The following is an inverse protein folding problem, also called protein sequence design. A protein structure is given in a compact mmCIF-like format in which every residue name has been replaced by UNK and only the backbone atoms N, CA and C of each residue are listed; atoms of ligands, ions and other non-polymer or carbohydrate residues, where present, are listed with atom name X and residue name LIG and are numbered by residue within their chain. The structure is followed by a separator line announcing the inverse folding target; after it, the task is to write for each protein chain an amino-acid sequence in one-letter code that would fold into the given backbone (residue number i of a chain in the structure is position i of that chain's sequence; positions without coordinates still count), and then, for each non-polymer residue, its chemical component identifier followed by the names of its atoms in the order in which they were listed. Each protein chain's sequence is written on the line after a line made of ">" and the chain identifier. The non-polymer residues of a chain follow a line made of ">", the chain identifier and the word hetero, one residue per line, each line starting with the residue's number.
data_IF_586571820564
#
_entry.id   IF_586571820564
#
_cell.length_a   1.000
_cell.length_b   1.000
_cell.length_c   1.000
_cell.angle_alpha   90.00
_cell.angle_beta   90.00
_cell.angle_gamma   90.00
#
_symmetry.space_group_name_H-M   'P 1'
#
loop_
_entity.id
_entity.type
_entity.pdbx_description
1 polymer ?
#
# COMPACT_ATOMS: atom_id res chain seq x y z
N UNK A 1 15.37 0.01 -0.51
CA UNK A 1 14.64 0.18 0.93
C UNK A 1 13.34 -0.21 1.07
N UNK A 2 13.51 -0.42 2.75
CA UNK A 2 12.41 -0.83 3.61
C UNK A 2 12.22 -0.25 4.78
N UNK A 3 11.33 -0.35 5.89
CA UNK A 3 11.13 0.17 7.09
C UNK A 3 11.96 -1.27 8.19
N UNK A 4 11.43 -2.20 7.26
CA UNK A 4 11.22 -3.67 8.11
C UNK A 4 12.78 -4.39 8.10
N UNK A 5 13.55 -3.97 9.30
CA UNK A 5 14.85 -4.96 9.43
C UNK A 5 14.48 -6.43 8.29
N UNK A 6 13.73 -6.82 8.75
CA UNK A 6 13.78 -8.18 8.77
C UNK A 6 13.19 -8.27 7.04
N UNK A 7 12.89 -7.71 6.41
CA UNK A 7 12.91 -7.67 4.72
C UNK A 7 13.99 -7.04 4.45
N UNK A 8 14.48 -6.25 4.79
CA UNK A 8 16.15 -5.59 4.47
C UNK A 8 17.16 -7.09 4.49
N UNK A 9 17.31 -7.55 6.02
CA UNK A 9 17.65 -9.30 6.23
C UNK A 9 17.42 -10.18 5.48
N UNK A 10 16.10 -10.23 4.80
CA UNK A 10 15.83 -11.47 3.96
C UNK A 10 16.26 -11.45 2.54
N UNK A 11 16.51 -9.97 2.07
CA UNK A 11 17.18 -9.03 0.89
C UNK A 11 18.33 -9.62 0.84
N UNK A 12 19.13 -9.04 1.78
CA UNK A 12 20.35 -9.11 1.53
C UNK A 12 21.14 -10.39 1.44
N UNK A 13 20.30 -11.57 2.50
CA UNK A 13 20.32 -12.86 2.44
C UNK A 13 20.23 -13.50 0.99
N UNK A 14 19.23 -13.26 -0.08
CA UNK A 14 18.99 -14.28 -0.71
C UNK A 14 19.11 -13.48 -2.00
N UNK A 15 20.24 -11.73 -1.97
CA UNK A 15 20.86 -11.33 -3.01
C UNK A 15 22.18 -10.91 -2.41
N UNK A 16 22.92 -11.84 -2.38
CA UNK A 16 24.28 -11.25 -1.33
C UNK A 16 25.21 -9.83 -1.95
N UNK A 17 25.77 -9.41 -1.74
CA UNK A 17 26.33 -8.19 -2.37
C UNK A 17 27.61 -8.86 -3.19
N UNK A 18 28.12 -9.85 -3.25
CA UNK A 18 29.14 -11.26 -3.55
C UNK A 18 28.56 -11.55 -5.16
N UNK A 19 27.53 -11.86 -5.20
CA UNK A 19 26.95 -12.47 -6.88
C UNK A 19 26.11 -10.85 -7.37
N UNK A 20 25.48 -9.55 -6.60
CA UNK A 20 24.66 -9.30 -7.03
C UNK A 20 25.38 -7.59 -6.41
N UNK A 21 27.07 -7.21 -6.90
CA UNK A 21 27.71 -6.27 -6.42
C UNK A 21 26.66 -4.56 -6.83
N UNK A 22 25.92 -4.70 -7.28
CA UNK A 22 25.09 -3.41 -7.58
C UNK A 22 24.20 -2.93 -7.27
N UNK A 23 23.42 -4.18 -6.16
CA UNK A 23 22.58 -3.51 -5.12
C UNK A 23 22.55 -3.49 -3.91
N UNK A 24 21.88 -2.57 -3.46
CA UNK A 24 22.27 -2.38 -1.91
C UNK A 24 20.83 -2.29 -1.01
N UNK A 25 20.75 -2.62 -0.40
CA UNK A 25 19.38 -2.90 0.71
C UNK A 25 19.98 -1.91 2.19
N UNK A 26 19.25 -1.09 2.00
CA UNK A 26 19.11 -0.30 3.13
C UNK A 26 17.69 0.08 4.20
N UNK A 27 17.92 -0.12 5.45
CA UNK A 27 16.81 -0.15 6.09
C UNK A 27 16.33 1.65 6.05
N UNK A 28 15.35 2.32 5.83
CA UNK A 28 15.20 3.46 5.88
C UNK A 28 13.17 3.38 6.12
N UNK A 29 13.25 4.92 6.56
CA UNK A 29 11.88 5.43 6.32
C UNK A 29 11.65 6.00 5.20
N UNK A 30 10.89 6.21 4.66
CA UNK A 30 10.37 6.76 3.73
C UNK A 30 9.91 8.11 3.67
N UNK A 31 9.45 8.31 4.66
CA UNK A 31 9.31 9.52 5.46
C UNK A 31 10.58 10.62 5.55
N UNK A 32 11.52 9.71 5.48
CA UNK A 32 12.70 10.66 5.93
C UNK A 32 14.19 10.13 5.31
N UNK A 33 14.07 10.25 3.80
CA UNK A 33 14.82 10.07 2.92
C UNK A 33 16.20 10.47 3.32
N UNK A 34 17.56 10.06 3.55
CA UNK A 34 18.41 10.59 3.96
C UNK A 34 19.42 9.30 3.11
N UNK A 35 20.04 10.16 1.91
CA UNK A 35 20.76 9.09 1.13
C UNK A 35 21.51 10.21 0.55
N UNK A 36 23.01 9.73 0.55
CA UNK A 36 24.65 10.64 0.21
C UNK A 36 24.43 10.59 -1.68
N UNK A 37 23.52 10.54 -2.44
CA UNK A 37 23.68 10.49 -3.47
C UNK A 37 22.75 10.88 -4.41
N UNK A 38 22.37 11.07 -5.87
CA UNK A 38 20.84 11.26 -6.22
C UNK A 38 21.10 10.50 -7.23
N UNK A 39 19.94 10.33 -8.15
CA UNK A 39 19.30 9.25 -8.67
C UNK A 39 18.76 10.01 -10.41
N UNK A 40 18.91 9.17 -11.38
CA UNK A 40 18.13 9.47 -12.50
C UNK A 40 16.57 9.01 -12.52
N UNK A 41 16.24 7.73 -11.52
CA UNK A 41 15.12 7.36 -11.35
C UNK A 41 15.01 6.30 -10.00
N UNK A 42 13.61 7.38 -9.17
CA UNK A 42 13.14 6.76 -8.03
C UNK A 42 12.02 5.97 -8.24
N UNK A 43 11.89 4.63 -7.87
CA UNK A 43 10.94 4.31 -7.96
C UNK A 43 9.84 3.38 -6.35
N UNK A 44 8.73 3.73 -6.50
CA UNK A 44 8.40 3.06 -5.49
C UNK A 44 6.78 2.37 -5.82
N UNK A 45 6.92 0.94 -5.23
CA UNK A 45 5.54 0.12 -5.78
C UNK A 45 4.72 -0.59 -4.56
N UNK A 46 3.37 -0.48 -4.40
CA UNK A 46 3.04 -1.16 -3.24
C UNK A 46 3.40 -0.58 -2.11
N UNK A 47 4.18 0.39 -1.71
CA UNK A 47 4.14 0.76 -0.69
C UNK A 47 3.74 2.02 0.18
N UNK A 48 3.65 3.09 -0.50
CA UNK A 48 3.33 4.37 0.14
C UNK A 48 2.05 4.68 0.55
N UNK A 49 0.95 3.87 0.45
CA UNK A 49 0.12 3.37 0.74
C UNK A 49 -0.26 3.11 2.47
N UNK A 50 0.97 2.75 3.21
CA UNK A 50 1.38 2.61 4.09
C UNK A 50 1.98 3.48 4.97
N UNK A 51 2.00 4.85 4.43
CA UNK A 51 2.85 5.93 4.58
C UNK A 51 2.21 6.75 5.06
N UNK A 52 1.73 8.04 6.56
CA UNK A 52 1.07 8.65 6.87
C UNK A 52 1.64 10.20 5.90
N UNK A 53 3.07 10.57 5.68
CA UNK A 53 3.16 11.46 5.25
C UNK A 53 4.11 11.40 3.87
N UNK A 54 2.80 11.45 3.25
CA UNK A 54 3.76 11.18 1.10
C UNK A 54 4.04 12.48 1.47
N UNK A 55 3.91 13.71 1.46
CA UNK A 55 4.71 14.90 1.09
C UNK A 55 6.16 14.77 1.63
N UNK A 56 6.10 13.98 2.56
CA UNK A 56 7.46 14.09 3.13
C UNK A 56 8.14 12.79 2.45
N UNK A 57 7.93 11.95 1.72
CA UNK A 57 8.47 10.93 0.57
C UNK A 57 8.84 11.77 -0.01
N UNK A 58 7.61 12.98 -0.51
CA UNK A 58 7.79 13.33 -2.16
C UNK A 58 9.11 14.89 -1.95
N UNK A 59 8.98 15.25 -0.72
CA UNK A 59 10.21 16.45 -0.86
C UNK A 59 11.56 15.66 -0.49
N UNK A 60 11.72 14.20 -0.30
CA UNK A 60 13.12 13.21 0.32
C UNK A 60 12.92 13.07 -1.16
N UNK A 61 12.41 12.71 -1.83
CA UNK A 61 12.33 12.24 -3.31
C UNK A 61 13.10 13.02 -4.55
N UNK A 62 12.45 14.01 -4.39
CA UNK A 62 12.74 15.44 -5.00
C UNK A 62 14.05 15.85 -4.38
N UNK A 63 14.62 15.86 -3.20
CA UNK A 63 16.17 16.30 -3.39
C UNK A 63 16.82 15.43 -3.93
N UNK A 64 16.49 14.27 -4.01
CA UNK A 64 17.39 12.75 -4.40
C UNK A 64 17.62 12.45 -5.63
N UNK A 65 16.41 13.11 -6.43
CA UNK A 65 16.79 13.09 -8.03
C UNK A 65 17.70 14.64 -8.63
N UNK A 66 18.17 14.12 -9.60
CA UNK A 66 19.08 15.01 -10.56
C UNK A 66 17.84 16.05 -11.13
N UNK A 67 17.97 17.13 -11.60
CA UNK A 67 17.45 17.63 -12.59
C UNK A 67 17.15 16.94 -13.59
N UNK A 68 15.87 17.01 -14.43
CA UNK A 68 15.36 16.05 -15.39
C UNK A 68 15.36 14.30 -14.89
N UNK A 69 15.51 14.18 -13.61
CA UNK A 69 15.47 12.98 -12.40
C UNK A 69 13.94 12.65 -12.67
N UNK A 70 13.72 11.29 -12.87
CA UNK A 70 12.25 10.29 -12.65
C UNK A 70 11.77 9.97 -11.35
N UNK A 71 10.43 10.44 -10.94
CA UNK A 71 9.42 9.63 -10.02
C UNK A 71 8.59 9.09 -10.36
N UNK A 72 8.68 7.40 -9.97
CA UNK A 72 7.49 6.52 -10.65
C UNK A 72 7.08 6.02 -9.51
N UNK A 73 5.87 6.03 -9.37
CA UNK A 73 5.05 5.19 -7.72
C UNK A 73 4.04 4.74 -8.35
N UNK A 74 3.70 3.66 -8.02
CA UNK A 74 2.52 2.94 -8.00
C UNK A 74 1.76 2.35 -6.37
N UNK A 75 0.54 2.76 -6.03
CA UNK A 75 0.34 2.87 -5.19
C UNK A 75 -1.17 2.60 -4.74
N UNK A 76 -1.94 1.46 -3.62
CA UNK A 76 -3.59 1.80 -3.64
C UNK A 76 -3.77 3.86 -3.44
N UNK A 77 -4.93 3.73 -4.01
CA UNK A 77 -5.55 5.38 -4.16
C UNK A 77 -6.53 5.27 -3.84
N UNK A 78 -7.35 6.76 -3.70
CA UNK A 78 -8.59 6.61 -3.38
C UNK A 78 -9.76 5.86 -3.74
N UNK A 79 -10.56 5.54 -3.00
CA UNK A 79 -11.32 4.05 -3.39
C UNK A 79 -10.76 2.99 -3.43
N UNK A 80 -9.23 2.55 -3.25
CA UNK A 80 -9.18 1.20 -3.54
C UNK A 80 -9.48 0.37 -2.20
N UNK A 81 -10.12 -0.92 -2.62
CA UNK A 81 -10.51 -1.50 -1.96
C UNK A 81 -11.38 -1.33 -1.42
N UNK A 82 -12.41 -0.33 -1.33
CA UNK A 82 -14.14 0.20 -0.88
C UNK A 82 -14.77 -0.99 -0.31
N UNK A 83 -14.99 -2.11 -1.00
CA UNK A 83 -15.85 -2.90 -0.77
C UNK A 83 -15.77 -3.50 0.27
N UNK A 84 -14.30 -4.12 0.71
CA UNK A 84 -13.79 -4.83 2.19
C UNK A 84 -13.49 -3.65 3.30
N UNK A 85 -12.84 -2.24 2.58
CA UNK A 85 -13.09 -1.45 3.72
C UNK A 85 -14.69 -1.05 4.75
N UNK A 86 -15.81 -1.55 3.74
CA UNK A 86 -17.11 -1.25 4.24
C UNK A 86 -18.03 -2.01 4.98
N UNK A 87 -16.62 -3.17 4.15
CA UNK A 87 -17.51 -4.72 5.56
C UNK A 87 -16.74 -4.69 6.45
N UNK A 88 -15.43 -4.28 6.24
CA UNK A 88 -14.74 -4.16 7.79
C UNK A 88 -15.33 -2.87 8.81
N UNK A 89 -16.26 -1.70 8.41
CA UNK A 89 -16.45 -0.72 9.15
C UNK A 89 -17.62 -1.79 9.52
N UNK A 90 -18.35 -1.98 9.05
CA UNK A 90 -19.61 -2.40 9.48
C UNK A 90 -19.23 -3.71 10.32
N UNK A 91 -18.43 -4.63 10.45
CA UNK A 91 -17.46 -6.14 11.10
C UNK A 91 -17.31 -4.98 12.72
N UNK A 92 -16.21 -4.68 12.15
CA UNK A 92 -15.72 -3.41 13.68
C UNK A 92 -16.52 -2.96 14.37
N UNK A 93 -17.67 -2.39 13.85
CA UNK A 93 -18.57 -1.66 14.74
C UNK A 93 -19.67 -2.56 15.03
N UNK A 94 -19.54 -4.07 14.84
CA UNK A 94 -20.53 -5.07 15.67
C UNK A 94 -20.43 -5.07 16.81
N UNK A 95 -21.49 -5.70 17.41
CA UNK A 95 -20.99 -5.93 19.24
C UNK A 95 -19.90 -6.92 19.60
N UNK A 96 -20.12 -7.69 18.23
CA UNK A 96 -18.59 -9.04 19.06
C UNK A 96 -17.40 -8.51 18.39
N UNK A 97 -17.49 -7.61 17.76
CA UNK A 97 -15.72 -7.04 17.47
C UNK A 97 -15.50 -5.62 17.88
N UNK A 98 -16.28 -4.89 18.35
CA UNK A 98 -16.22 -3.53 18.28
C UNK A 98 -15.17 -3.20 19.64
N UNK A 99 -15.08 -4.15 20.27
CA UNK A 99 -14.47 -3.70 21.59
C UNK A 99 -13.02 -4.02 21.19
N UNK A 100 -12.25 -4.39 20.56
CA UNK A 100 -11.14 -4.54 19.53
C UNK A 100 -10.83 -3.03 19.15
N UNK A 101 -11.25 -2.72 18.21
CA UNK A 101 -11.40 -1.35 17.95
C UNK A 101 -11.40 -0.08 18.14
N UNK A 102 -11.61 -0.06 19.29
CA UNK A 102 -11.53 1.02 19.92
C UNK A 102 -10.48 1.75 20.09
N UNK A 103 -10.61 3.18 19.74
CA UNK A 103 -9.78 3.94 19.02
C UNK A 103 -8.39 3.33 18.02
N UNK A 104 -9.12 2.44 17.00
CA UNK A 104 -8.34 2.41 16.04
C UNK A 104 -8.66 2.70 14.57
N UNK A 105 -6.98 3.75 14.32
CA UNK A 105 -7.63 4.78 13.04
C UNK A 105 -7.06 3.69 12.25
N UNK A 106 -7.83 4.16 10.93
CA UNK A 106 -7.70 3.51 9.48
C UNK A 106 -5.98 3.31 8.96
N UNK A 107 -5.59 2.41 9.01
CA UNK A 107 -3.78 2.22 9.03
C UNK A 107 -3.34 2.57 7.63
N UNK A 108 -4.28 2.79 6.65
CA UNK A 108 -3.58 2.84 4.77
C UNK A 108 -4.20 4.68 4.81
N UNK A 109 -3.30 4.90 3.97
CA UNK A 109 -3.39 6.43 3.23
C UNK A 109 -3.16 6.14 2.06
N UNK A 110 -5.08 6.51 1.44
CA UNK A 110 -5.10 6.59 -0.42
C UNK A 110 -5.48 7.71 -0.83
N UNK A 111 -4.42 7.94 -1.04
CA UNK A 111 -4.75 9.69 -1.73
C UNK A 111 -5.16 9.69 -3.05
N UNK A 112 -5.52 11.00 -3.77
CA UNK A 112 -6.33 11.31 -4.91
C UNK A 112 -4.69 11.75 -5.70
N UNK A 113 -5.09 11.97 -7.11
CA UNK A 113 -4.15 12.68 -8.09
C UNK A 113 -4.69 14.09 -7.88
N UNK A 114 -5.63 15.29 -7.56
CA UNK A 114 -5.71 16.12 -7.15
C UNK A 114 -4.49 16.12 -5.78
N UNK A 115 -4.44 15.68 -4.85
CA UNK A 115 -3.51 15.74 -3.66
C UNK A 115 -1.71 15.66 -4.11
N UNK A 116 -1.82 14.38 -5.21
CA UNK A 116 -0.77 14.47 -5.55
C UNK A 116 -0.53 16.10 -6.74
N UNK A 117 -0.81 16.62 -7.39
CA UNK A 117 -0.94 17.48 -8.04
C UNK A 117 -0.33 18.78 -7.47
N UNK A 118 -1.03 18.53 -6.43
CA UNK A 118 -0.50 19.97 -5.53
C UNK A 118 0.37 19.49 -4.51
N UNK A 119 0.91 18.11 -4.27
CA UNK A 119 2.30 17.91 -3.64
C UNK A 119 3.40 18.18 -4.27
N UNK A 120 3.29 17.59 -5.74
CA UNK A 120 4.58 17.45 -6.66
C UNK A 120 4.73 19.01 -7.43
N UNK A 121 4.15 19.98 -7.34
CA UNK A 121 3.79 21.15 -7.73
C UNK A 121 4.77 22.19 -6.45
N UNK A 122 4.10 21.88 -5.30
CA UNK A 122 5.03 22.56 -3.77
C UNK A 122 6.78 21.73 -3.97
N UNK A 123 6.95 21.04 -4.48
CA UNK A 123 8.74 19.98 -4.78
C UNK A 123 8.90 19.84 -6.19
N UNK A 124 8.86 21.28 -7.00
CA UNK A 124 9.15 21.79 -8.19
C UNK A 124 9.35 20.56 -8.62
N UNK A 125 8.87 19.54 -9.26
CA UNK A 125 8.41 18.46 -9.80
C UNK A 125 6.92 18.27 -10.83
N UNK A 126 7.38 18.13 -12.13
CA UNK A 126 5.85 18.15 -12.92
C UNK A 126 5.55 16.53 -13.46
N UNK A 127 3.99 16.22 -12.68
CA UNK A 127 3.56 15.34 -13.37
C UNK A 127 3.33 15.03 -15.15
N UNK A 128 3.91 14.15 -15.26
CA UNK A 128 3.52 13.54 -16.79
C UNK A 128 2.41 12.36 -17.33
N UNK A 129 2.08 11.35 -15.96
CA UNK A 129 0.97 10.86 -15.51
C UNK A 129 0.85 11.04 -14.15
N UNK A 130 -0.67 11.47 -13.48
CA UNK A 130 -0.95 11.15 -12.20
C UNK A 130 -2.77 11.00 -11.97
N UNK A 131 -3.15 9.58 -12.19
CA UNK A 131 -4.09 8.76 -12.43
C UNK A 131 -4.99 8.22 -11.45
N UNK A 132 -5.91 7.53 -11.18
CA UNK A 132 -6.55 6.75 -10.46
C UNK A 132 -6.78 5.22 -11.65
N UNK A 133 -5.86 3.97 -11.21
CA UNK A 133 -6.40 2.94 -12.30
C UNK A 133 -7.19 1.92 -12.11
N UNK A 134 -8.35 1.37 -11.97
CA UNK A 134 -9.14 0.39 -11.88
C UNK A 134 -8.42 -0.87 -11.74
N UNK A 135 -8.28 -1.70 -10.54
CA UNK A 135 -8.14 -3.11 -10.83
C UNK A 135 -8.75 -4.08 -10.64
N UNK A 136 -9.15 -5.39 -10.99
CA UNK A 136 -9.77 -6.34 -10.87
C UNK A 136 -8.76 -7.16 -10.07
N UNK A 137 -9.13 -7.57 -8.55
CA UNK A 137 -8.19 -8.86 -7.98
C UNK A 137 -9.22 -9.87 -7.93
N UNK A 138 -8.74 -10.88 -8.62
CA UNK A 138 -9.29 -12.44 -8.79
C UNK A 138 -8.84 -12.95 -8.13
N UNK A 139 -9.60 -13.80 -7.17
CA UNK A 139 -9.17 -14.75 -6.40
C UNK A 139 -9.94 -16.12 -6.18
N UNK A 140 -9.28 -17.17 -6.35
CA UNK A 140 -9.93 -18.69 -6.08
C UNK A 140 -10.67 -18.69 -5.16
N UNK A 141 -11.80 -18.07 -5.36
CA UNK A 141 -13.14 -18.64 -4.59
C UNK A 141 -12.81 -17.85 -2.79
N UNK A 142 -13.92 -17.73 -1.82
CA UNK A 142 -13.80 -17.50 -0.57
C UNK A 142 -12.21 -17.77 -0.02
N UNK A 143 -11.57 -18.76 0.14
CA UNK A 143 -10.40 -19.33 0.27
C UNK A 143 -9.26 -18.44 -0.32
N UNK A 144 -9.54 -18.28 -1.37
CA UNK A 144 -8.22 -16.97 -2.16
C UNK A 144 -8.46 -15.84 -1.31
N UNK A 145 -9.61 -14.88 -0.85
CA UNK A 145 -10.08 -13.99 -0.64
C UNK A 145 -9.51 -14.10 1.06
N UNK A 146 -9.48 -15.31 1.57
CA UNK A 146 -8.98 -15.21 3.18
C UNK A 146 -8.10 -15.02 2.84
N UNK A 147 -7.37 -16.07 2.03
CA UNK A 147 -5.57 -16.15 2.39
C UNK A 147 -5.01 -14.35 1.69
N UNK A 148 -5.67 -13.79 1.16
CA UNK A 148 -5.26 -12.62 1.03
C UNK A 148 -5.98 -11.31 1.98
N UNK A 149 -6.76 -11.60 2.56
CA UNK A 149 -7.39 -10.90 3.85
C UNK A 149 -6.34 -10.91 4.80
N UNK A 150 -5.76 -12.67 5.18
CA UNK A 150 -4.72 -12.31 6.29
C UNK A 150 -3.49 -12.24 6.40
N UNK A 151 -3.24 -11.86 4.84
CA UNK A 151 -1.78 -11.20 4.54
C UNK A 151 -1.35 -9.86 4.09
N UNK A 152 -3.21 -9.22 3.92
CA UNK A 152 -2.95 -7.62 3.39
C UNK A 152 -3.46 -7.01 4.45
N UNK A 153 -4.54 -7.46 5.39
CA UNK A 153 -5.22 -6.95 6.19
C UNK A 153 -4.73 -6.56 7.69
N UNK A 154 -3.35 -7.14 7.92
CA UNK A 154 -3.00 -7.28 8.76
C UNK A 154 -3.03 -6.65 10.64
N UNK A 155 -3.23 -5.19 10.07
CA UNK A 155 -3.55 -3.86 11.39
C UNK A 155 -5.05 -4.43 11.58
N UNK A 156 -5.70 -4.79 10.96
CA UNK A 156 -6.91 -5.27 11.61
C UNK A 156 -6.81 -6.66 11.94
N UNK A 157 -6.63 -7.41 11.33
CA UNK A 157 -6.68 -9.05 12.27
C UNK A 157 -5.92 -8.99 13.37
N UNK A 158 -5.01 -8.12 13.20
CA UNK A 158 -4.32 -8.61 14.57
C UNK A 158 -4.29 -7.81 15.65
N UNK A 159 -5.19 -6.73 15.51
CA UNK A 159 -6.26 -6.18 17.10
C UNK A 159 -7.30 -7.49 17.51
N UNK A 160 -7.23 -8.30 16.71
CA UNK A 160 -8.37 -9.63 17.31
C UNK A 160 -6.99 -10.67 18.21
N UNK A 161 -7.44 -11.14 19.42
CA UNK A 161 -6.43 -12.15 20.04
C UNK A 161 -6.48 -12.96 18.88
N UNK A 162 -5.76 -14.26 19.10
CA UNK A 162 -4.76 -14.89 17.63
C UNK A 162 -6.14 -16.14 17.67
N UNK A 163 -6.66 -16.04 18.85
CA UNK A 163 -7.58 -17.10 18.76
C UNK A 163 -9.12 -16.90 18.53
N UNK A 164 -8.96 -16.16 18.07
CA UNK A 164 -9.91 -15.39 17.20
C UNK A 164 -10.15 -14.85 16.00
N UNK A 165 -8.41 -15.01 15.21
CA UNK A 165 -8.08 -14.18 14.07
C UNK A 165 -8.66 -14.84 13.07
N UNK A 166 -9.33 -15.93 12.88
CA UNK A 166 -9.33 -17.03 11.87
C UNK A 166 -11.15 -16.74 12.17
N UNK A 167 -12.10 -16.67 13.04
CA UNK A 167 -13.22 -16.58 13.01
C UNK A 167 -13.43 -14.34 12.57
N UNK A 168 -12.64 -13.63 12.72
CA UNK A 168 -12.53 -12.34 12.17
C UNK A 168 -12.94 -12.52 10.99
N UNK A 169 -12.15 -12.97 10.35
CA UNK A 169 -11.49 -12.96 8.33
C UNK A 169 -12.92 -13.92 8.44
N UNK A 170 -13.17 -15.02 8.65
CA UNK A 170 -14.22 -15.81 8.31
C UNK A 170 -15.66 -14.83 8.51
N UNK A 171 -15.99 -14.26 9.52
CA UNK A 171 -16.95 -13.17 9.48
C UNK A 171 -16.52 -11.76 8.47
N UNK A 172 -15.77 -11.66 8.42
CA UNK A 172 -15.01 -10.39 7.09
C UNK A 172 -15.36 -11.10 5.99
N UNK A 173 -14.78 -12.47 5.31
CA UNK A 173 -15.20 -12.72 4.33
C UNK A 173 -16.63 -12.80 3.79
N UNK A 174 -17.48 -13.51 4.77
CA UNK A 174 -18.80 -13.91 4.46
C UNK A 174 -19.25 -12.43 4.51
N UNK A 175 -19.44 -11.47 5.03
CA UNK A 175 -19.99 -10.15 5.02
C UNK A 175 -19.42 -9.36 3.63
N UNK A 176 -18.64 -9.26 3.35
CA UNK A 176 -18.01 -9.01 1.61
C UNK A 176 -18.96 -9.90 0.78
N UNK A 177 -18.83 -11.02 1.19
CA UNK A 177 -19.46 -12.15 -0.26
C UNK A 177 -21.37 -11.74 -0.57
N UNK A 178 -21.76 -11.28 1.05
CA UNK A 178 -23.20 -11.18 1.03
C UNK A 178 -23.65 -9.85 0.23
N UNK A 179 -22.62 -8.32 -0.66
CA UNK A 179 -22.22 -7.25 -1.20
C UNK A 179 -22.18 -7.76 -2.10
N UNK A 180 -20.93 -8.76 -2.61
CA UNK A 180 -20.09 -8.82 -3.87
C UNK A 180 -20.12 -10.16 -4.04
N UNK A 181 -21.03 -11.07 -4.23
CA UNK A 181 -21.06 -12.35 -4.15
C UNK A 181 -19.93 -12.95 -5.62
N UNK A 182 -19.63 -14.35 -5.70
CA UNK A 182 -18.87 -14.95 -6.47
C UNK A 182 -19.23 -15.07 -7.76
N UNK A 183 -18.64 -14.95 -8.83
CA UNK A 183 -19.06 -15.37 -10.24
C UNK A 183 -19.49 -16.30 -10.69
N UNK A 184 -19.90 -16.63 -11.76
CA UNK A 184 -20.43 -18.30 -12.38
C UNK A 184 -19.55 -18.87 -12.39
N UNK A 185 -17.97 -18.20 -12.37
CA UNK A 185 -17.04 -19.71 -12.25
C UNK A 185 -16.40 -19.74 -10.82
N UNK A 186 -16.80 -19.27 -9.80
CA UNK A 186 -16.86 -18.79 -8.75
C UNK A 186 -15.62 -18.43 -7.63
N UNK A 187 -15.14 -17.73 -8.66
CA UNK A 187 -14.04 -16.80 -8.23
C UNK A 187 -14.46 -15.14 -7.55
N UNK A 188 -13.88 -14.89 -6.61
CA UNK A 188 -14.25 -13.87 -5.64
C UNK A 188 -13.35 -12.18 -6.39
N UNK A 189 -13.81 -11.34 -6.67
CA UNK A 189 -13.49 -9.84 -7.13
C UNK A 189 -13.67 -8.98 -6.15
N UNK A 190 -12.42 -8.24 -6.34
CA UNK A 190 -12.11 -7.05 -5.35
C UNK A 190 -11.71 -6.36 -6.35
N UNK A 191 -12.66 -4.78 -6.30
CA UNK A 191 -12.12 -3.90 -6.90
C UNK A 191 -10.84 -3.22 -6.30
N UNK A 192 -9.93 -3.01 -6.97
CA UNK A 192 -8.62 -2.08 -6.21
C UNK A 192 -8.53 -0.84 -7.41
N UNK A 193 -8.07 0.17 -6.51
CA UNK A 193 -7.36 1.35 -7.04
C UNK A 193 -6.20 1.96 -6.75
N UNK A 194 -5.82 1.56 -8.10
CA UNK A 194 -3.84 2.68 -8.07
C UNK A 194 -3.92 3.24 -8.38
N UNK A 195 -3.17 4.45 -7.69
CA UNK A 195 -2.52 5.80 -8.01
C UNK A 195 -1.32 5.52 -8.63
N UNK A 196 -1.07 5.80 -10.12
CA UNK A 196 -0.21 5.61 -10.84
C UNK A 196 0.32 7.29 -10.97
N UNK A 197 1.39 7.68 -10.59
CA UNK A 197 2.59 8.66 -10.71
C UNK A 197 3.35 8.42 -11.35
N UNK A 198 3.64 9.32 -12.88
CA UNK A 198 4.83 9.46 -13.53
C UNK A 198 5.28 11.09 -13.27
N UNK A 199 6.49 11.42 -12.41
CA UNK A 199 6.82 12.82 -12.25
C UNK A 199 8.28 13.27 -12.91
N UNK A 200 8.64 14.63 -13.11
CA UNK A 200 9.99 14.96 -13.89
C UNK A 200 10.20 15.94 -12.62
N UNK A 201 11.50 15.61 -12.02
CA UNK A 201 12.17 16.85 -11.26
C UNK A 201 12.31 18.23 -12.53
N UNK A 202 12.18 19.22 -12.27
CA UNK A 202 12.25 20.66 -12.99
C UNK A 202 13.53 21.27 -12.75
N UNK A 203 14.13 22.23 -13.26
CA UNK A 203 15.55 22.92 -12.88
C UNK A 203 15.25 23.74 -11.76
#
# INVERSE_FOLDING_TARGET
>A
MDSSPEFIAYASLHYPKAQFPSLRFERMDARSLNIDRRFDLIFSNATLHWVDDHQAFLRGAARHLYVGGRLIVSCGGAGNASGIITALEVLTSSSSWSRYFDGFDFPYYFHSPDDYSVWLAAVNMAAERCELVDKDMIHDGPEGLTGWIRTTWMPYTQRVPEKLQERFIDDLVQLYLDTCPQDQSGHTHVRMVRLEVEAVKLP
#
